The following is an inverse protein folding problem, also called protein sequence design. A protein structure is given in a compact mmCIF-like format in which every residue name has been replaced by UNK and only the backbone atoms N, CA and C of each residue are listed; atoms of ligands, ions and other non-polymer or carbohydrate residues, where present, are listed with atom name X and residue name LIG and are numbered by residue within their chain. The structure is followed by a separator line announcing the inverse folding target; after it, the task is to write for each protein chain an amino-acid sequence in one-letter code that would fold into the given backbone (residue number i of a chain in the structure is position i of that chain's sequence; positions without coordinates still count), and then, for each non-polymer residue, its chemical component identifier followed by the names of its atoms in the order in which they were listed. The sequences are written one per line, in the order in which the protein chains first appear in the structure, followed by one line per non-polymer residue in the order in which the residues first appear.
data_IF_295124047458
#
_entry.id   IF_295124047458
#
_cell.length_a   1.000
_cell.length_b   1.000
_cell.length_c   1.000
_cell.angle_alpha   90.00
_cell.angle_beta   90.00
_cell.angle_gamma   90.00
#
_symmetry.space_group_name_H-M   'P 1'
#
loop_
_entity.id
_entity.type
_entity.pdbx_description
1 polymer ?
#
# COMPACT_ATOMS: atom_id res chain seq x y z
N UNK A 1 34.63 2.62 -16.69
CA UNK A 1 33.46 2.13 -15.49
C UNK A 1 33.49 3.58 -15.09
N UNK A 2 32.19 4.22 -15.25
CA UNK A 2 32.24 5.68 -13.71
C UNK A 2 31.16 4.77 -12.73
N UNK A 3 31.58 5.52 -11.30
CA UNK A 3 30.91 5.11 -10.38
C UNK A 3 29.53 5.46 -10.30
N UNK A 4 28.35 4.08 -9.74
CA UNK A 4 26.89 4.94 -9.63
C UNK A 4 26.95 6.08 -9.43
N UNK A 5 26.49 6.85 -10.01
CA UNK A 5 25.94 8.57 -9.18
C UNK A 5 25.07 7.93 -7.91
N UNK A 6 25.29 9.21 -6.41
CA UNK A 6 24.75 8.68 -5.58
C UNK A 6 23.01 8.53 -5.87
N UNK A 7 22.64 7.84 -5.29
CA UNK A 7 21.26 7.67 -4.75
C UNK A 7 20.23 6.36 -6.12
N UNK A 8 20.60 6.18 -7.31
CA UNK A 8 20.14 5.08 -8.27
C UNK A 8 20.66 3.93 -8.07
N UNK A 9 20.10 3.09 -7.77
CA UNK A 9 20.53 1.32 -8.21
C UNK A 9 20.06 1.19 -9.46
N UNK A 10 20.76 0.52 -10.30
CA UNK A 10 20.76 -0.35 -11.74
C UNK A 10 20.17 -1.86 -11.02
N UNK A 11 18.64 -2.22 -10.94
CA UNK A 11 18.21 -3.50 -10.75
C UNK A 11 18.35 -4.38 -11.45
N UNK A 12 18.78 -4.40 -12.69
CA UNK A 12 19.25 -4.56 -13.97
C UNK A 12 20.60 -5.63 -13.63
N UNK A 13 21.12 -5.26 -13.15
CA UNK A 13 22.82 -5.70 -12.54
C UNK A 13 23.08 -6.39 -11.43
N UNK A 14 23.82 -7.39 -11.15
CA UNK A 14 24.59 -7.97 -9.74
C UNK A 14 23.17 -8.76 -9.73
N UNK A 15 23.30 -9.25 -8.16
CA UNK A 15 22.57 -10.27 -7.58
C UNK A 15 21.24 -10.46 -7.95
N UNK A 16 20.31 -10.59 -8.15
CA UNK A 16 18.53 -10.77 -7.60
C UNK A 16 18.25 -10.20 -6.54
N UNK A 17 18.74 -11.79 -5.64
CA UNK A 17 18.07 -11.66 -4.52
C UNK A 17 18.80 -10.59 -3.70
N UNK A 18 20.39 -10.08 -3.55
CA UNK A 18 20.70 -9.30 -3.17
C UNK A 18 20.34 -7.49 -3.47
N UNK A 19 19.96 -7.16 -4.64
CA UNK A 19 19.17 -6.41 -4.93
C UNK A 19 17.61 -5.94 -4.30
N UNK A 20 16.69 -7.13 -4.87
CA UNK A 20 15.67 -6.80 -4.34
C UNK A 20 15.61 -6.92 -2.59
N UNK A 21 16.83 -7.59 -1.89
CA UNK A 21 16.59 -7.35 -0.02
C UNK A 21 17.47 -5.63 0.10
N UNK A 22 18.25 -5.07 -0.80
CA UNK A 22 18.90 -4.23 -0.46
C UNK A 22 17.53 -2.89 -0.66
N UNK A 23 16.75 -2.90 -1.53
CA UNK A 23 15.82 -2.06 -2.19
C UNK A 23 14.53 -2.36 -1.53
N UNK A 24 14.27 -3.48 -0.56
CA UNK A 24 12.82 -3.84 -0.22
C UNK A 24 13.07 -3.54 1.47
N UNK A 25 14.21 -3.21 1.88
CA UNK A 25 14.56 -2.84 3.31
C UNK A 25 14.22 -2.06 3.64
N UNK A 26 14.82 -0.62 3.18
CA UNK A 26 14.20 0.97 3.82
C UNK A 26 12.66 0.95 3.28
N UNK A 27 11.85 -0.18 2.21
CA UNK A 27 10.14 -0.21 2.12
C UNK A 27 9.74 -0.01 3.14
N UNK A 28 10.18 -1.57 3.71
CA UNK A 28 10.03 -1.90 5.09
C UNK A 28 9.45 -1.14 6.37
N UNK A 29 11.36 -0.88 6.51
CA UNK A 29 11.09 0.30 7.07
C UNK A 29 10.15 1.58 7.70
N UNK A 30 10.16 1.77 5.72
CA UNK A 30 9.06 3.03 6.06
C UNK A 30 8.01 3.11 6.06
N UNK A 31 6.94 1.77 5.87
CA UNK A 31 5.62 1.44 6.10
C UNK A 31 5.75 0.86 7.98
N UNK A 32 6.54 0.63 8.14
CA UNK A 32 6.49 -0.12 9.93
C UNK A 32 6.16 1.46 10.67
N UNK A 33 7.70 2.29 10.26
CA UNK A 33 7.67 3.85 10.80
C UNK A 33 6.25 4.64 10.08
N UNK A 34 5.52 4.51 9.10
CA UNK A 34 4.27 4.74 9.02
C UNK A 34 3.35 4.39 9.91
N UNK A 35 2.86 3.31 10.19
CA UNK A 35 2.27 2.46 11.31
C UNK A 35 2.82 3.19 12.91
N UNK A 36 3.88 3.32 13.30
CA UNK A 36 4.51 3.98 14.80
C UNK A 36 3.57 5.19 14.86
N UNK A 37 3.84 6.10 13.91
CA UNK A 37 3.36 7.37 13.55
C UNK A 37 1.76 7.52 13.50
N UNK A 38 1.04 7.19 12.73
CA UNK A 38 -0.78 6.72 12.99
C UNK A 38 -1.28 6.44 14.03
N UNK A 39 -0.39 5.67 15.20
CA UNK A 39 -0.56 5.10 16.21
C UNK A 39 -0.27 6.60 17.23
N UNK A 40 0.65 7.10 17.20
CA UNK A 40 1.09 8.27 18.13
C UNK A 40 0.09 9.24 17.53
N UNK A 41 -0.34 9.57 16.71
CA UNK A 41 -1.24 9.97 15.98
C UNK A 41 -2.78 10.04 16.23
N UNK A 42 -3.21 8.80 16.83
CA UNK A 42 -3.95 8.27 17.43
C UNK A 42 -4.28 8.50 18.49
N UNK A 43 -2.85 8.23 19.60
CA UNK A 43 -2.54 8.69 20.91
C UNK A 43 -2.79 9.93 21.30
N UNK A 44 -1.87 10.45 20.23
CA UNK A 44 -2.25 12.53 20.91
C UNK A 44 -4.11 12.97 20.68
N UNK A 45 -4.51 12.75 19.66
CA UNK A 45 -5.97 12.87 19.74
C UNK A 45 -6.91 12.23 20.51
N UNK A 46 -6.47 10.75 20.95
CA UNK A 46 -7.69 10.18 22.31
C UNK A 46 -7.08 11.00 23.78
N UNK A 47 -6.04 11.69 24.05
CA UNK A 47 -5.35 11.89 25.04
C UNK A 47 -5.64 13.64 25.07
N UNK A 48 -5.48 13.94 24.59
CA UNK A 48 -5.54 15.51 24.26
C UNK A 48 -6.95 16.45 23.74
N UNK A 49 -7.53 15.52 23.19
CA UNK A 49 -8.73 15.89 22.25
C UNK A 49 -10.57 15.38 23.15
N UNK A 50 -9.90 13.76 23.50
CA UNK A 50 -10.75 12.87 24.06
C UNK A 50 -11.76 11.53 23.13
N UNK A 51 -12.47 10.69 23.56
CA UNK A 51 -13.24 9.96 23.17
C UNK A 51 -14.21 10.55 21.50
N UNK A 52 -14.42 11.44 22.03
CA UNK A 52 -15.54 11.88 21.06
C UNK A 52 -14.70 12.03 19.77
N UNK A 53 -13.32 13.20 19.69
CA UNK A 53 -12.80 13.49 19.00
C UNK A 53 -12.14 12.13 18.43
N UNK A 54 -11.59 11.31 18.61
CA UNK A 54 -10.86 9.92 18.36
C UNK A 54 -11.85 9.05 17.78
N UNK A 55 -13.48 9.05 17.66
CA UNK A 55 -14.13 8.52 17.25
C UNK A 55 -14.92 9.03 16.45
N UNK A 56 -14.50 10.42 16.25
CA UNK A 56 -14.79 10.86 14.78
C UNK A 56 -13.47 10.75 13.70
N UNK A 57 -12.46 10.88 14.24
CA UNK A 57 -11.47 10.52 13.20
C UNK A 57 -11.38 9.60 12.73
N UNK A 58 -11.51 8.09 13.95
CA UNK A 58 -11.68 6.54 13.37
C UNK A 58 -13.21 6.47 12.25
N UNK A 59 -14.02 7.47 12.67
CA UNK A 59 -15.81 6.72 11.64
C UNK A 59 -15.27 7.38 10.15
N UNK A 60 -14.26 8.10 9.94
CA UNK A 60 -13.61 8.67 8.38
C UNK A 60 -12.72 7.67 8.00
N UNK A 61 -11.48 6.76 8.83
CA UNK A 61 -11.06 5.38 8.25
C UNK A 61 -11.47 4.84 7.36
N UNK A 62 -12.51 4.18 6.95
CA UNK A 62 -12.82 3.38 5.58
C UNK A 62 -12.91 4.33 4.56
N UNK A 63 -13.56 5.33 4.60
CA UNK A 63 -13.57 6.91 3.60
C UNK A 63 -11.93 6.74 3.00
N UNK A 64 -11.28 7.54 4.13
CA UNK A 64 -9.43 7.30 3.99
C UNK A 64 -9.21 6.74 3.21
N UNK A 65 -9.41 5.72 3.53
CA UNK A 65 -8.79 4.34 2.91
C UNK A 65 -8.99 3.57 1.67
N UNK A 66 -10.16 3.91 1.23
CA UNK A 66 -10.72 3.97 0.03
C UNK A 66 -10.41 4.96 -0.54
N UNK A 67 -10.14 6.05 -0.65
CA UNK A 67 -9.93 7.47 -1.58
C UNK A 67 -8.57 7.26 -1.67
N UNK A 68 -7.80 7.22 -0.63
CA UNK A 68 -6.64 7.96 -0.52
C UNK A 68 -5.79 6.33 -0.89
N UNK A 69 -6.19 5.37 -0.88
CA UNK A 69 -5.94 4.35 -1.10
C UNK A 69 -5.57 4.30 -3.00
N UNK A 70 -7.09 4.39 -3.64
CA UNK A 70 -6.71 4.69 -5.10
C UNK A 70 -5.95 5.70 -5.45
N UNK A 71 -6.00 7.04 -4.87
CA UNK A 71 -4.81 7.54 -5.24
C UNK A 71 -3.41 7.20 -5.07
N UNK A 72 -2.86 6.52 -4.21
CA UNK A 72 -1.69 5.86 -3.95
C UNK A 72 -1.54 5.10 -4.90
N UNK A 73 -2.56 4.05 -4.68
CA UNK A 73 -2.03 2.66 -6.03
C UNK A 73 -2.15 3.00 -7.30
N UNK A 74 -2.43 4.13 -7.87
CA UNK A 74 -2.60 4.70 -9.15
C UNK A 74 -1.31 5.77 -9.31
N UNK A 75 -0.85 6.39 -8.33
CA UNK A 75 0.88 7.08 -8.30
C UNK A 75 1.76 5.89 -8.36
N UNK A 76 1.55 5.03 -7.25
CA UNK A 76 2.17 3.43 -7.53
C UNK A 76 2.39 3.17 -9.01
N UNK A 77 1.46 2.90 -9.72
CA UNK A 77 0.79 2.27 -11.28
C UNK A 77 1.97 3.41 -12.06
N UNK A 78 1.38 4.33 -11.76
CA UNK A 78 2.35 5.20 -12.63
C UNK A 78 3.63 5.20 -12.72
N UNK A 79 4.56 4.74 -11.75
CA UNK A 79 5.76 4.31 -11.64
C UNK A 79 6.29 3.23 -12.65
N UNK A 80 5.38 2.03 -12.71
CA UNK A 80 5.95 1.12 -13.69
C UNK A 80 6.25 1.69 -15.39
N UNK A 81 5.79 1.85 -16.35
CA UNK A 81 6.34 2.47 -17.11
C UNK A 81 7.25 3.37 -17.04
N UNK A 82 8.05 4.39 -15.88
CA UNK A 82 8.59 4.80 -15.48
C UNK A 82 9.86 3.79 -15.12
N UNK A 83 10.01 2.85 -14.70
CA UNK A 83 10.48 1.97 -14.24
C UNK A 83 11.17 0.98 -15.60
N UNK A 84 10.30 0.61 -16.35
CA UNK A 84 10.75 -0.46 -17.93
C UNK A 84 11.35 0.57 -18.68
N UNK A 85 11.15 1.76 -18.94
CA UNK A 85 11.90 3.02 -19.70
C UNK A 85 13.00 3.40 -18.98
N UNK A 86 13.22 3.11 -17.48
CA UNK A 86 14.67 3.40 -17.29
C UNK A 86 15.47 1.85 -17.40
N UNK A 87 14.88 1.03 -17.66
CA UNK A 87 15.68 -0.30 -17.45
C UNK A 87 15.75 -0.61 -18.98
N UNK A 88 14.67 -0.18 -19.45
CA UNK A 88 15.31 0.05 -21.19
C UNK A 88 16.19 1.31 -21.91
N UNK A 89 16.48 1.73 -21.11
CA UNK A 89 17.78 2.92 -21.02
C UNK A 89 17.27 4.02 -21.96
N UNK A 90 15.81 3.81 -22.58
CA UNK A 90 15.21 4.83 -22.97
C UNK A 90 14.98 6.41 -22.67
N UNK A 91 15.52 7.52 -22.99
CA UNK A 91 15.70 8.32 -22.36
C UNK A 91 14.80 9.17 -22.66
N UNK A 92 14.27 8.85 -23.82
CA UNK A 92 12.91 9.85 -24.62
C UNK A 92 11.77 9.14 -24.00
N UNK A 93 11.34 7.89 -23.36
CA UNK A 93 10.05 7.60 -23.26
C UNK A 93 9.93 7.83 -21.73
N UNK A 94 11.23 7.86 -21.05
CA UNK A 94 11.43 8.05 -19.42
C UNK A 94 10.84 9.46 -19.63
N UNK A 95 11.71 10.44 -20.00
CA UNK A 95 11.05 11.81 -19.99
C UNK A 95 9.46 11.76 -20.21
N UNK A 96 8.87 11.39 -21.23
CA UNK A 96 7.70 11.40 -21.93
C UNK A 96 6.77 10.49 -20.74
N UNK A 97 6.99 9.34 -20.46
CA UNK A 97 6.40 9.19 -18.92
C UNK A 97 6.61 10.45 -17.48
N UNK A 98 7.41 10.58 -17.21
CA UNK A 98 7.68 11.45 -16.22
C UNK A 98 6.44 12.75 -16.42
N UNK A 99 7.00 13.23 -17.48
CA UNK A 99 5.88 14.80 -17.93
C UNK A 99 4.31 14.20 -17.94
N UNK A 100 4.00 13.27 -18.59
CA UNK A 100 2.78 13.08 -19.06
C UNK A 100 1.90 12.18 -17.69
N UNK A 101 2.52 11.45 -16.84
CA UNK A 101 2.49 11.37 -15.08
C UNK A 101 2.26 12.15 -14.50
N UNK A 102 3.14 13.10 -14.60
CA UNK A 102 2.76 14.58 -14.21
C UNK A 102 1.21 15.17 -13.80
N UNK A 103 0.86 15.32 -15.54
CA UNK A 103 -0.08 15.44 -15.93
C UNK A 103 -1.46 14.97 -15.49
N UNK A 104 -1.33 13.85 -15.69
CA UNK A 104 -2.36 12.50 -14.87
C UNK A 104 -2.15 12.39 -13.64
N UNK A 105 -1.33 12.87 -12.76
CA UNK A 105 -1.32 13.31 -11.14
C UNK A 105 -1.84 14.60 -11.02
N UNK A 106 -2.09 15.61 -11.94
CA UNK A 106 -2.59 16.73 -11.37
C UNK A 106 -3.90 16.94 -11.66
N UNK A 107 -4.48 16.20 -13.01
CA UNK A 107 -5.65 15.54 -13.73
C UNK A 107 -6.70 14.55 -12.33
N UNK A 108 -5.84 13.59 -11.69
CA UNK A 108 -6.53 13.09 -10.44
C UNK A 108 -6.19 13.53 -9.60
N UNK A 109 -5.27 14.58 -8.93
CA UNK A 109 -5.49 15.40 -7.79
C UNK A 109 -6.77 16.43 -7.66
N UNK A 110 -7.10 17.08 -8.81
CA UNK A 110 -8.08 18.12 -8.90
C UNK A 110 -9.20 17.32 -9.29
N UNK A 111 -9.38 16.18 -9.58
CA UNK A 111 -10.74 15.22 -9.53
C UNK A 111 -11.35 14.79 -8.66
N UNK A 112 -10.09 14.00 -7.43
CA UNK A 112 -10.59 13.62 -6.40
C UNK A 112 -10.81 14.37 -5.91
N UNK A 113 -9.98 15.50 -5.34
CA UNK A 113 -9.99 17.06 -4.04
C UNK A 113 -11.18 17.57 -4.48
N UNK A 114 -11.90 17.61 -5.69
CA UNK A 114 -12.86 18.66 -5.55
C UNK A 114 -14.28 17.30 -5.47
N UNK A 115 -14.23 15.99 -6.36
CA UNK A 115 -15.00 15.25 -5.81
C UNK A 115 -15.68 15.09 -4.48
N UNK A 116 -14.33 14.56 -3.80
CA UNK A 116 -14.24 14.24 -2.50
C UNK A 116 -14.80 15.37 -1.34
N UNK A 117 -14.14 16.35 -1.20
CA UNK A 117 -14.46 17.70 -0.61
C UNK A 117 -15.70 18.26 -1.11
N UNK A 118 -16.78 18.22 -1.34
CA UNK A 118 -17.70 18.55 -2.13
C UNK A 118 -18.57 17.42 -1.08
N UNK A 119 -18.19 16.34 -1.73
CA UNK A 119 -19.47 15.30 -1.61
C UNK A 119 -19.17 14.54 -0.21
N UNK A 120 -17.87 15.09 0.84
CA UNK A 120 -17.27 14.93 2.04
C UNK A 120 -18.85 14.30 3.22
N UNK A 121 -19.74 15.58 3.12
CA UNK A 121 -20.79 15.19 4.19
C UNK A 121 -21.77 14.20 3.43
N UNK A 122 -21.99 13.90 2.33
CA UNK A 122 -22.82 12.87 1.80
C UNK A 122 -22.36 11.62 1.78
N UNK A 123 -20.69 11.50 1.75
CA UNK A 123 -20.08 10.20 2.31
C UNK A 123 -20.21 9.87 3.63
N UNK A 124 -19.76 10.47 4.63
CA UNK A 124 -19.95 10.30 6.14
C UNK A 124 -21.59 10.16 6.48
N UNK A 125 -22.83 10.65 5.78
CA UNK A 125 -23.79 9.91 5.83
C UNK A 125 -24.07 8.80 5.43
N UNK A 126 -23.54 8.25 4.43
CA UNK A 126 -23.33 7.20 3.08
C UNK A 126 -23.25 6.01 4.72
N UNK A 127 -21.93 6.65 5.40
CA UNK A 127 -21.16 5.23 6.42
C UNK A 127 -21.67 5.51 7.53
N UNK A 128 -23.54 6.13 7.79
CA UNK A 128 -23.90 5.90 9.00
C UNK A 128 -22.95 6.91 9.98
N UNK A 129 -22.04 7.72 10.06
CA UNK A 129 -21.80 8.25 11.16
C UNK A 129 -22.35 8.96 12.34
N UNK A 130 -22.47 8.73 13.78
CA UNK A 130 -23.19 9.26 14.40
C UNK A 130 -23.44 10.39 14.65
N UNK A 131 -24.76 11.36 14.92
CA UNK A 131 -25.03 12.37 14.68
C UNK A 131 -23.56 13.06 15.60
N UNK A 132 -23.06 13.48 17.07
CA UNK A 132 -22.38 13.74 17.69
C UNK A 132 -21.37 14.03 17.51
N UNK A 133 -20.51 13.25 16.89
CA UNK A 133 -19.31 13.30 16.22
C UNK A 133 -19.29 14.22 14.57
N UNK A 134 -20.31 14.00 13.95
CA UNK A 134 -20.19 14.20 12.43
C UNK A 134 -19.88 15.56 11.84
N UNK A 135 -19.87 16.38 12.96
CA UNK A 135 -19.28 17.63 12.55
C UNK A 135 -18.11 17.99 12.55
N UNK A 136 -17.19 17.72 13.63
CA UNK A 136 -15.85 16.70 14.00
C UNK A 136 -15.43 15.92 12.33
N UNK A 137 -15.82 14.41 12.58
CA UNK A 137 -15.40 13.72 11.58
C UNK A 137 -15.37 14.53 9.61
N UNK A 138 -16.47 15.45 9.93
CA UNK A 138 -16.86 16.22 8.27
C UNK A 138 -15.72 17.32 8.71
N UNK A 139 -15.15 17.68 9.56
CA UNK A 139 -14.20 18.60 9.36
C UNK A 139 -12.99 18.22 9.06
N UNK A 140 -12.59 17.16 9.95
CA UNK A 140 -11.26 16.11 9.72
C UNK A 140 -11.15 15.64 8.22
N UNK A 141 -11.96 15.35 7.45
CA UNK A 141 -11.88 14.54 6.55
C UNK A 141 -11.99 15.79 5.20
N UNK A 142 -12.73 16.36 5.13
CA UNK A 142 -12.83 17.71 4.43
C UNK A 142 -11.26 18.26 4.15
N UNK A 143 -10.21 18.64 5.38
CA UNK A 143 -9.12 18.81 5.60
C UNK A 143 -8.04 17.86 4.81
N UNK A 144 -8.33 16.52 5.19
CA UNK A 144 -8.00 15.08 4.09
C UNK A 144 -7.75 15.43 3.35
N UNK A 145 -8.84 15.67 2.51
CA UNK A 145 -9.30 15.61 0.90
C UNK A 145 -8.92 16.61 0.35
N UNK A 146 -8.92 17.91 0.97
CA UNK A 146 -7.87 19.04 0.32
C UNK A 146 -7.14 19.10 0.51
N UNK A 147 -6.08 18.12 1.23
CA UNK A 147 -4.78 17.62 1.40
C UNK A 147 -4.47 16.68 -0.01
N UNK A 148 -5.05 16.00 -0.66
CA UNK A 148 -4.85 14.88 -2.04
C UNK A 148 -3.88 15.76 -2.45
N UNK A 149 -3.88 17.15 -3.00
CA UNK A 149 -2.51 17.53 -4.29
C UNK A 149 -1.09 17.12 -2.92
N UNK A 150 -0.80 17.48 -2.18
CA UNK A 150 -0.19 16.97 -1.10
C UNK A 150 0.31 15.25 -0.74
N UNK A 151 -0.74 14.37 -0.73
CA UNK A 151 -0.36 12.99 -0.95
C UNK A 151 0.00 12.30 -2.44
N UNK A 152 -1.00 13.10 -3.65
CA UNK A 152 -0.34 12.90 -5.07
C UNK A 152 1.17 13.27 -5.07
N UNK A 153 1.46 14.37 -4.90
CA UNK A 153 2.92 14.62 -4.46
C UNK A 153 3.96 14.01 -4.22
N UNK A 154 3.68 14.02 -3.06
CA UNK A 154 4.39 12.36 -2.23
C UNK A 154 3.89 11.17 -2.90
N UNK A 155 3.12 10.68 -3.17
CA UNK A 155 2.92 9.13 -3.73
C UNK A 155 3.52 9.17 -5.05
N UNK A 156 3.31 10.44 -5.87
CA UNK A 156 4.48 10.30 -7.39
C UNK A 156 6.06 10.40 -6.99
N UNK A 157 6.39 11.38 -6.31
CA UNK A 157 7.36 11.69 -6.36
C UNK A 157 7.85 10.60 -5.58
N UNK A 158 7.97 9.97 -4.63
CA UNK A 158 8.67 8.93 -4.16
C UNK A 158 8.71 7.58 -5.02
N UNK A 159 7.11 7.48 -6.00
CA UNK A 159 7.11 6.31 -6.69
C UNK A 159 8.10 6.67 -8.17
N UNK A 160 8.64 7.68 -8.33
CA UNK A 160 9.03 7.68 -9.32
C UNK A 160 10.94 7.69 -8.78
N UNK A 161 10.97 8.01 -7.87
CA UNK A 161 12.15 7.55 -7.39
C UNK A 161 12.69 6.42 -6.91
N UNK A 162 11.66 5.12 -6.77
CA UNK A 162 11.50 4.08 -6.37
C UNK A 162 12.06 3.01 -7.65
N UNK A 163 11.39 3.79 -9.20
CA UNK A 163 10.92 3.57 -10.62
C UNK A 163 12.67 3.25 -10.73
N UNK A 164 13.35 4.32 -10.38
CA UNK A 164 14.80 4.99 -10.63
C UNK A 164 15.83 4.39 -10.14
N UNK A 165 15.61 3.31 -9.06
CA UNK A 165 16.12 2.45 -8.33
C UNK A 165 16.12 2.39 -6.83
N UNK A 166 15.53 3.97 -6.48
CA UNK A 166 16.57 4.62 -4.92
C UNK A 166 14.92 4.52 -4.18
N UNK A 167 15.17 3.76 -3.05
CA UNK A 167 14.11 3.46 -2.27
C UNK A 167 14.29 4.07 -0.87
N UNK A 168 16.20 4.38 -0.61
CA UNK A 168 16.44 5.12 0.45
C UNK A 168 15.70 6.36 0.72
N UNK A 169 15.79 6.92 -0.11
CA UNK A 169 15.62 9.17 -0.23
C UNK A 169 14.07 9.01 0.40
N UNK A 170 12.77 8.54 -0.71
CA UNK A 170 11.84 8.36 0.32
C UNK A 170 11.46 7.99 0.87
N UNK A 171 12.70 7.37 1.83
CA UNK A 171 12.16 6.40 3.69
C UNK A 171 12.69 8.14 3.93
N UNK A 172 14.06 7.96 3.88
CA UNK A 172 14.46 9.10 5.39
C UNK A 172 13.81 10.08 4.84
N UNK A 173 12.58 10.96 3.70
CA UNK A 173 12.12 11.82 4.18
C UNK A 173 10.34 11.40 4.40
N UNK A 174 10.22 10.37 4.47
CA UNK A 174 8.62 10.10 5.23
C UNK A 174 9.08 9.89 6.45
N UNK A 175 10.33 9.53 6.59
CA UNK A 175 10.94 9.37 8.15
C UNK A 175 10.69 10.50 9.03
N UNK A 176 11.06 11.48 8.04
CA UNK A 176 11.45 12.98 8.69
C UNK A 176 10.29 14.02 8.82
N UNK A 177 9.33 13.43 7.77
CA UNK A 177 7.76 14.08 8.07
C UNK A 177 7.38 13.39 8.72
N UNK A 178 7.32 12.28 9.20
CA UNK A 178 6.92 11.54 10.21
C UNK A 178 6.89 11.72 11.89
N UNK A 179 8.03 12.55 12.01
CA UNK A 179 8.82 12.99 13.40
C UNK A 179 8.32 14.43 12.93
N UNK A 180 8.22 14.94 12.36
CA UNK A 180 7.42 16.85 12.25
C UNK A 180 5.64 16.32 12.37
N UNK A 181 5.24 15.18 11.64
CA UNK A 181 3.99 14.96 12.01
C UNK A 181 3.38 15.24 13.25
N UNK A 182 4.26 14.68 14.27
CA UNK A 182 4.21 14.29 15.73
C UNK A 182 4.33 15.34 16.36
N UNK A 183 5.39 16.12 16.04
CA UNK A 183 5.43 17.75 16.65
C UNK A 183 4.52 18.84 16.04
N UNK A 184 3.63 18.30 14.93
CA UNK A 184 3.09 19.12 14.73
C UNK A 184 1.61 18.91 15.00
N UNK A 185 0.97 17.81 15.51
CA UNK A 185 0.34 17.14 16.26
C UNK A 185 -0.13 17.57 17.42
N UNK A 186 0.92 17.87 18.24
CA UNK A 186 1.19 18.41 19.37
C UNK A 186 0.99 19.97 19.69
N UNK A 187 2.06 20.44 18.58
CA UNK A 187 1.86 22.15 18.43
C UNK A 187 0.55 22.29 18.12
N UNK A 188 -0.25 22.04 17.29
CA UNK A 188 -1.46 22.46 17.05
C UNK A 188 -2.74 22.06 17.68
N UNK A 189 -2.46 20.99 18.35
CA UNK A 189 -3.80 20.51 19.46
C UNK A 189 -3.45 21.25 20.35
N UNK A 190 -1.84 20.98 21.33
CA UNK A 190 -2.20 21.52 22.42
C UNK A 190 -1.76 23.04 22.79
N UNK A 191 -1.25 23.53 22.25
CA UNK A 191 -0.54 24.93 22.81
C UNK A 191 -1.39 25.65 21.47
N UNK A 192 -2.00 25.39 20.53
CA UNK A 192 -2.80 26.46 19.51
C UNK A 192 -4.27 26.21 19.90
N UNK A 193 -4.43 24.81 20.54
CA UNK A 193 -6.07 24.62 21.13
C UNK A 193 -7.09 24.09 19.85
N UNK A 194 -6.26 23.78 18.47
CA UNK A 194 -6.55 23.30 17.59
C UNK A 194 -8.15 21.68 17.71
N UNK A 195 -8.86 21.45 17.19
CA UNK A 195 -9.21 20.35 17.22
C UNK A 195 -8.84 19.03 16.36
N UNK A 196 -9.82 18.71 15.89
CA UNK A 196 -9.67 17.38 14.94
C UNK A 196 -8.69 18.13 13.75
N UNK A 197 -9.50 19.00 13.21
CA UNK A 197 -8.69 19.77 12.24
C UNK A 197 -6.90 20.05 12.66
N UNK A 198 -6.73 20.41 13.58
CA UNK A 198 -5.42 20.28 13.83
C UNK A 198 -4.96 19.18 13.29
N UNK A 199 -4.89 18.24 13.91
CA UNK A 199 -4.52 16.60 13.49
C UNK A 199 -4.40 16.68 11.75
N UNK A 200 -5.35 17.12 11.36
CA UNK A 200 -5.89 16.56 10.20
C UNK A 200 -4.97 17.60 9.12
N UNK A 201 -4.48 18.53 9.56
CA UNK A 201 -3.32 19.72 9.06
C UNK A 201 -2.26 19.49 9.02
N UNK A 202 -1.38 19.04 10.05
CA UNK A 202 -0.12 18.42 10.25
C UNK A 202 -0.12 16.93 9.86
N UNK A 203 -0.94 15.99 9.11
CA UNK A 203 -0.56 15.13 8.15
C UNK A 203 -0.71 15.87 6.66
N UNK A 204 -1.30 16.60 6.35
CA UNK A 204 -1.07 17.20 5.06
C UNK A 204 0.21 18.11 4.96
N UNK A 205 0.34 18.59 5.95
CA UNK A 205 1.49 19.58 5.87
C UNK A 205 3.00 18.69 5.84
N UNK A 206 2.92 17.81 6.54
CA UNK A 206 3.98 16.49 6.73
C UNK A 206 4.37 15.84 5.58
N UNK A 207 3.26 15.20 4.58
CA UNK A 207 3.02 14.98 3.53
C UNK A 207 3.33 15.81 2.47
N UNK A 208 3.17 17.00 2.59
CA UNK A 208 3.89 18.01 1.48
C UNK A 208 4.64 18.21 1.64
N UNK A 209 5.48 17.97 2.69
CA UNK A 209 6.89 18.36 3.33
C UNK A 209 7.69 17.27 2.52
N UNK A 210 7.92 16.09 2.84
CA UNK A 210 8.02 14.85 1.98
C UNK A 210 7.83 15.19 0.58
N UNK A 211 6.76 15.36 -0.42
CA UNK A 211 6.76 15.12 -1.58
C UNK A 211 7.74 16.39 -2.13
N UNK A 212 7.64 17.46 -1.13
CA UNK A 212 8.53 18.88 -1.79
C UNK A 212 10.08 18.04 -2.09
N UNK A 213 10.55 17.39 -0.82
CA UNK A 213 12.11 16.99 -0.70
C UNK A 213 12.27 15.95 -1.42
N UNK A 214 10.78 14.69 -2.14
CA UNK A 214 11.01 13.98 -2.69
C UNK A 214 11.31 14.46 -4.54
N UNK A 215 10.68 15.69 -4.70
CA UNK A 215 10.44 16.02 -5.86
C UNK A 215 12.01 16.75 -6.02
N UNK A 216 12.13 17.69 -4.58
CA UNK A 216 13.82 18.52 -5.01
C UNK A 216 14.74 17.77 -5.10
N UNK A 217 14.57 16.24 -4.24
CA UNK A 217 16.20 15.34 -4.31
C UNK A 217 16.18 14.61 -6.07
N UNK A 218 15.02 14.83 -6.71
CA UNK A 218 14.76 14.11 -8.39
C UNK A 218 15.30 15.30 -9.06
N UNK A 219 15.30 16.44 -8.62
CA UNK A 219 16.06 17.23 -9.83
C UNK A 219 17.42 17.51 -9.20
N UNK A 220 17.73 17.80 -7.85
CA UNK A 220 18.85 18.28 -7.79
C UNK A 220 20.05 17.32 -7.53
N UNK A 221 19.47 15.91 -7.74
CA UNK A 221 20.43 14.69 -7.59
C UNK A 221 20.55 12.95 -8.48
N UNK A 222 19.51 13.03 -9.24
CA UNK A 222 18.95 12.17 -10.48
C UNK A 222 19.34 12.66 -11.41
N UNK A 223 21.04 12.36 -12.38
CA UNK A 223 21.45 12.65 -13.31
C UNK A 223 21.07 11.99 -14.19
N UNK A 224 21.05 12.74 -15.57
CA UNK A 224 20.47 12.33 -16.87
C UNK A 224 18.85 12.70 -16.96
N UNK A 225 18.35 13.45 -15.89
CA UNK A 225 16.69 14.26 -15.88
C UNK A 225 17.30 15.76 -16.46
N UNK A 226 17.44 15.83 -17.75
CA UNK A 226 17.50 17.37 -17.89
C UNK A 226 15.97 17.19 -19.18
N UNK A 227 14.92 17.91 -18.78
CA UNK A 227 14.18 18.03 -19.94
C UNK A 227 14.32 19.03 -20.66
N UNK A 228 14.11 18.53 -22.11
CA UNK A 228 14.12 19.58 -22.94
C UNK A 228 12.86 20.12 -23.48
N UNK A 229 12.34 21.13 -23.98
CA UNK A 229 11.42 21.57 -24.62
C UNK A 229 10.23 20.36 -25.27
N UNK A 230 10.95 19.67 -25.91
CA UNK A 230 10.41 18.39 -27.07
C UNK A 230 9.69 17.30 -25.95
N UNK A 231 10.46 16.84 -24.64
CA UNK A 231 10.11 15.95 -23.74
C UNK A 231 9.00 16.87 -22.39
N UNK A 232 8.79 18.32 -22.88
CA UNK A 232 7.57 18.97 -22.31
C UNK A 232 6.13 18.90 -22.92
N UNK A 233 6.11 17.63 -23.72
CA UNK A 233 4.88 17.78 -24.52
C UNK A 233 4.30 16.44 -24.29
N UNK A 234 2.30 16.70 -24.26
CA UNK A 234 1.26 15.94 -24.51
C UNK A 234 1.44 14.30 -25.10
N UNK A 235 2.05 13.35 -24.87
CA UNK A 235 1.60 12.14 -25.83
C UNK A 235 0.44 11.29 -25.11
N UNK A 236 -0.29 11.08 -25.91
CA UNK A 236 -1.41 10.44 -25.84
C UNK A 236 -1.29 8.85 -25.55
N UNK A 237 -0.53 8.30 -26.32
CA UNK A 237 0.58 6.96 -26.18
C UNK A 237 0.90 6.55 -24.65
N UNK A 238 1.93 7.73 -24.31
CA UNK A 238 2.54 7.49 -22.60
C UNK A 238 1.31 7.92 -22.07
N UNK A 239 0.47 8.98 -21.88
CA UNK A 239 -0.52 8.74 -20.90
C UNK A 239 -1.29 7.80 -20.65
N UNK A 240 -1.95 7.12 -22.07
CA UNK A 240 -3.03 6.14 -21.87
C UNK A 240 -1.79 5.01 -21.23
N UNK A 241 -0.69 4.69 -21.85
CA UNK A 241 0.15 3.58 -20.89
C UNK A 241 -0.17 3.47 -19.91
N UNK A 242 0.39 4.49 -19.04
CA UNK A 242 0.46 5.04 -17.59
C UNK A 242 -0.97 5.30 -16.89
N UNK A 243 -1.81 4.62 -17.57
CA UNK A 243 -3.77 5.07 -16.86
C UNK A 243 -4.07 3.76 -17.18
N UNK A 244 -4.02 3.09 -18.41
CA UNK A 244 -4.32 1.59 -17.74
C UNK A 244 -3.37 0.52 -16.99
N UNK A 245 -2.10 1.13 -16.68
CA UNK A 245 -1.33 0.38 -15.80
C UNK A 245 -1.85 0.95 -14.05
N UNK A 246 -1.89 2.19 -14.18
CA UNK A 246 -2.25 3.04 -12.82
C UNK A 246 -3.38 2.43 -12.28
N UNK A 247 -4.09 3.12 -13.20
CA UNK A 247 -5.74 3.24 -12.47
C UNK A 247 -6.26 1.67 -11.90
N UNK A 248 -5.87 0.65 -12.45
CA UNK A 248 -6.15 -0.18 -12.24
C UNK A 248 -5.96 -1.21 -10.97
N UNK A 249 -4.22 -0.19 -10.72
CA UNK A 249 -3.37 -0.38 -9.14
C UNK A 249 -4.03 0.31 -8.39
N UNK A 250 -5.01 1.25 -8.72
CA UNK A 250 -6.13 2.54 -7.75
C UNK A 250 -7.12 1.81 -7.53
N UNK A 251 -8.10 0.83 -8.18
CA UNK A 251 -9.20 0.00 -8.19
C UNK A 251 -8.58 -1.21 -7.13
N UNK A 252 -7.80 -1.51 -7.67
CA UNK A 252 -7.14 -2.77 -6.39
C UNK A 252 -7.40 -2.79 -4.89
N UNK A 253 -6.90 -1.23 -4.42
CA UNK A 253 -7.12 -1.18 -3.26
C UNK A 253 -8.74 -0.64 -2.63
N UNK A 254 -9.80 -0.27 -4.11
CA UNK A 254 -10.58 -0.61 -3.11
C UNK A 254 -11.80 -1.58 -3.70
N UNK A 255 -11.43 -2.79 -4.09
CA UNK A 255 -11.87 -4.43 -4.46
C UNK A 255 -11.35 -4.80 -2.76
N UNK A 256 -9.67 -4.16 -2.50
CA UNK A 256 -9.45 -4.89 -1.34
C UNK A 256 -10.39 -4.04 0.05
N UNK A 257 -11.01 -3.02 0.20
CA UNK A 257 -11.50 -2.52 1.26
C UNK A 257 -13.45 -3.13 1.10
N UNK A 258 -13.94 -3.42 -0.39
CA UNK A 258 -15.10 -4.35 -0.01
C UNK A 258 -14.69 -5.29 0.20
N UNK A 259 -13.77 -6.08 0.39
CA UNK A 259 -13.67 -7.44 0.86
C UNK A 259 -13.60 -7.43 2.24
N UNK A 260 -12.86 -6.62 2.97
CA UNK A 260 -12.95 -6.25 4.21
C UNK A 260 -14.31 -5.83 4.79
N UNK A 261 -15.39 -4.96 3.88
CA UNK A 261 -16.45 -4.71 4.79
C UNK A 261 -17.39 -6.42 4.40
N UNK A 262 -17.52 -7.13 3.44
CA UNK A 262 -18.34 -8.52 3.32
C UNK A 262 -17.64 -9.51 4.75
N UNK A 263 -16.41 -9.53 5.15
CA UNK A 263 -15.49 -10.12 6.14
C UNK A 263 -16.41 -9.31 7.38
N UNK A 264 -16.05 -8.14 7.37
CA UNK A 264 -16.87 -7.66 9.47
C UNK A 264 -18.67 -7.72 9.19
N UNK A 265 -19.60 -7.99 8.10
CA UNK A 265 -20.51 -8.29 8.12
C UNK A 265 -20.74 -9.75 8.54
N UNK A 266 -19.76 -10.64 8.35
CA UNK A 266 -19.86 -12.07 8.79
C UNK A 266 -19.37 -12.83 10.16
N UNK A 267 -18.35 -11.42 10.68
CA UNK A 267 -17.79 -11.58 11.82
C UNK A 267 -19.33 -10.89 12.79
N UNK A 268 -19.68 -9.71 12.62
CA UNK A 268 -21.13 -9.16 13.17
C UNK A 268 -21.74 -10.04 13.47
N UNK A 269 -22.27 -10.97 12.51
CA UNK A 269 -23.17 -12.23 12.95
C UNK A 269 -22.72 -13.23 14.15
N UNK A 270 -22.01 -13.03 14.34
CA UNK A 270 -21.09 -13.78 15.46
C UNK A 270 -21.00 -12.79 17.21
N UNK A 271 -21.20 -11.71 17.15
CA UNK A 271 -21.27 -11.27 18.39
C UNK A 271 -20.04 -10.37 18.69
N UNK A 272 -20.06 -9.61 19.51
CA UNK A 272 -19.39 -8.64 20.52
C UNK A 272 -18.22 -9.42 20.30
N UNK A 273 -18.24 -10.34 20.93
CA UNK A 273 -16.80 -11.44 21.57
C UNK A 273 -16.11 -11.90 20.55
N UNK A 274 -16.36 -12.34 19.28
CA UNK A 274 -15.94 -12.45 17.95
C UNK A 274 -15.40 -11.52 17.02
N UNK A 275 -15.89 -10.27 16.85
CA UNK A 275 -15.89 -8.64 16.84
C UNK A 275 -14.06 -8.29 17.97
N UNK A 276 -14.36 -8.25 18.55
CA UNK A 276 -13.13 -7.88 19.23
C UNK A 276 -12.31 -8.31 19.56
N UNK A 277 -11.92 -10.10 19.18
CA UNK A 277 -11.20 -10.65 19.36
C UNK A 277 -10.15 -10.97 17.70
N UNK A 278 -11.38 -10.71 16.23
CA UNK A 278 -10.82 -10.71 15.49
C UNK A 278 -10.27 -9.09 15.09
N UNK A 279 -10.72 -8.09 15.93
CA UNK A 279 -10.06 -6.55 15.73
C UNK A 279 -8.76 -6.53 16.25
N UNK A 280 -8.47 -7.34 17.10
CA UNK A 280 -7.31 -7.66 18.30
C UNK A 280 -6.14 -8.60 17.52
N UNK A 281 -7.03 -9.53 16.53
CA UNK A 281 -5.99 -10.33 16.09
C UNK A 281 -5.22 -9.62 14.53
N UNK A 282 -6.43 -9.05 14.14
CA UNK A 282 -6.01 -8.21 12.44
C UNK A 282 -4.78 -7.08 12.89
N UNK A 283 -4.89 -6.43 14.30
CA UNK A 283 -3.94 -5.42 14.30
C UNK A 283 -2.36 -5.82 14.65
N UNK A 284 -2.03 -7.09 15.44
CA UNK A 284 -1.18 -7.38 15.11
C UNK A 284 -0.73 -8.25 13.99
N UNK A 285 -1.63 -8.98 12.96
CA UNK A 285 -1.53 -10.01 11.70
C UNK A 285 -0.81 -8.64 10.82
N UNK A 286 -1.60 -7.33 10.79
CA UNK A 286 -1.45 -6.43 9.91
C UNK A 286 0.79 -6.25 10.24
N UNK A 287 0.87 -5.40 11.26
CA UNK A 287 2.63 -5.69 11.70
C UNK A 287 3.23 -6.51 10.98
N UNK A 288 2.58 -7.85 11.26
CA UNK A 288 3.84 -8.94 10.27
C UNK A 288 3.66 -9.05 8.40
N UNK A 289 2.20 -8.63 8.48
CA UNK A 289 1.86 -8.82 6.97
C UNK A 289 2.84 -7.40 6.12
N UNK A 290 2.74 -6.32 6.68
CA UNK A 290 3.27 -5.01 5.75
C UNK A 290 4.74 -5.40 5.36
N UNK A 291 5.75 -6.47 6.28
CA UNK A 291 6.82 -6.33 5.46
C UNK A 291 6.65 -7.14 4.31
N UNK A 292 5.59 -7.97 4.37
CA UNK A 292 5.24 -8.72 2.75
C UNK A 292 5.26 -8.11 1.71
N UNK A 293 4.20 -7.30 2.01
CA UNK A 293 3.87 -6.22 1.18
C UNK A 293 4.80 -5.48 0.78
N UNK A 294 5.64 -4.56 1.52
CA UNK A 294 6.64 -4.30 1.01
C UNK A 294 8.03 -4.52 0.25
N UNK A 295 8.46 -5.95 0.36
CA UNK A 295 8.79 -7.20 -0.73
C UNK A 295 7.94 -7.45 -1.82
N UNK A 296 6.92 -7.02 -2.12
CA UNK A 296 5.88 -7.07 -3.34
C UNK A 296 6.27 -5.73 -3.85
N UNK A 297 5.81 -4.58 -3.69
CA UNK A 297 6.19 -3.39 -3.92
C UNK A 297 7.46 -3.12 -5.15
N UNK A 298 8.84 -4.12 -3.74
CA UNK A 298 10.46 -3.97 -4.81
C UNK A 298 10.38 -4.94 -5.96
N UNK A 299 9.53 -5.96 -5.74
CA UNK A 299 9.27 -6.92 -6.92
C UNK A 299 8.64 -5.99 -7.92
N UNK A 300 7.84 -5.65 -8.28
CA UNK A 300 7.13 -4.80 -8.89
C UNK A 300 8.11 -4.24 -10.02
N UNK A 301 9.17 -3.11 -8.86
CA UNK A 301 9.56 -2.44 -9.27
C UNK A 301 10.68 -3.01 -10.00
N UNK A 302 11.53 -4.20 -9.47
CA UNK A 302 12.55 -5.18 -9.77
C UNK A 302 12.31 -5.84 -11.35
N UNK A 303 10.63 -6.41 -11.05
CA UNK A 303 10.10 -6.58 -12.89
C UNK A 303 10.14 -5.59 -13.50
N UNK A 304 9.39 -4.53 -13.78
CA UNK A 304 9.57 -3.35 -14.33
C UNK A 304 10.61 -2.99 -14.78
N UNK A 305 12.17 -2.83 -14.31
CA UNK A 305 13.28 -2.18 -14.82
C UNK A 305 13.59 -3.66 -15.49
N UNK A 306 13.66 -4.83 -15.19
CA UNK A 306 14.39 -5.99 -15.82
C UNK A 306 12.87 -6.41 -17.26
N UNK A 307 12.02 -5.95 -17.10
CA UNK A 307 11.48 -5.92 -18.31
C UNK A 307 11.72 -5.08 -19.59
N UNK A 308 11.93 -3.89 -18.96
CA UNK A 308 12.49 -3.18 -20.20
C UNK A 308 13.47 -3.10 -20.62
N UNK A 309 14.19 -4.10 -19.89
CA UNK A 309 15.87 -4.04 -20.02
C UNK A 309 15.31 -5.82 -20.98
N UNK A 310 14.57 -6.10 -21.38
CA UNK A 310 14.17 -7.17 -21.79
C UNK A 310 15.04 -9.03 -21.08
N UNK A 311 15.10 -8.71 -19.88
CA UNK A 311 16.08 -9.67 -19.46
C UNK A 311 15.12 -10.91 -18.59
N UNK A 312 14.15 -11.53 -19.10
CA UNK A 312 13.53 -12.42 -18.72
C UNK A 312 13.84 -13.15 -18.00
N UNK A 313 15.31 -13.80 -18.09
CA UNK A 313 16.14 -14.64 -17.47
C UNK A 313 16.30 -14.36 -15.91
N UNK A 314 16.29 -12.77 -15.97
CA UNK A 314 16.18 -12.09 -14.44
C UNK A 314 15.15 -12.06 -13.66
N UNK A 315 14.11 -11.98 -14.59
CA UNK A 315 12.07 -11.44 -13.79
C UNK A 315 12.30 -13.09 -13.54
N UNK A 316 12.70 -14.27 -13.57
CA UNK A 316 12.32 -15.71 -13.40
C UNK A 316 13.29 -15.91 -12.27
N UNK A 317 14.41 -15.41 -11.87
CA UNK A 317 15.70 -15.12 -10.82
C UNK A 317 14.95 -14.59 -9.81
N UNK A 318 14.31 -13.47 -10.02
CA UNK A 318 13.76 -12.76 -9.25
C UNK A 318 12.53 -12.94 -8.30
N UNK A 319 11.82 -14.07 -9.08
CA UNK A 319 10.30 -14.52 -9.02
C UNK A 319 10.88 -15.71 -7.71
N UNK A 320 11.95 -16.92 -8.07
CA UNK A 320 12.51 -17.60 -7.12
C UNK A 320 12.62 -16.79 -5.94
N UNK A 321 14.04 -15.84 -6.02
CA UNK A 321 14.61 -15.31 -5.05
C UNK A 321 13.70 -14.92 -4.44
N UNK A 322 12.41 -14.11 -4.76
CA UNK A 322 11.68 -13.39 -3.82
C UNK A 322 10.49 -14.28 -2.99
N UNK A 323 10.54 -15.48 -3.67
CA UNK A 323 9.62 -16.40 -3.10
C UNK A 323 10.18 -17.25 -2.12
N UNK A 324 11.75 -17.24 -2.26
CA UNK A 324 12.72 -17.62 -1.08
C UNK A 324 12.59 -16.59 0.22
N UNK A 325 13.27 -15.53 -0.28
CA UNK A 325 12.53 -14.42 0.86
C UNK A 325 11.63 -14.37 1.37
N UNK A 326 9.96 -14.68 1.06
CA UNK A 326 8.78 -15.02 1.44
C UNK A 326 8.97 -15.62 2.42
N UNK A 327 9.29 -17.11 2.03
CA UNK A 327 8.79 -18.56 2.46
C UNK A 327 9.68 -18.27 3.64
N UNK A 328 11.35 -18.22 3.86
CA UNK A 328 11.89 -17.71 5.20
C UNK A 328 11.27 -16.70 5.98
N UNK A 329 10.56 -15.60 5.65
CA UNK A 329 10.11 -14.64 6.56
C UNK A 329 8.94 -14.81 6.69
N UNK A 330 8.11 -15.54 6.41
CA UNK A 330 7.16 -16.37 6.87
C UNK A 330 7.09 -17.44 7.96
N UNK A 331 8.01 -18.01 7.70
CA UNK A 331 8.56 -19.21 8.85
C UNK A 331 8.92 -18.47 10.16
N UNK A 332 9.99 -17.29 9.91
CA UNK A 332 10.26 -16.50 10.73
C UNK A 332 9.42 -15.85 11.50
N UNK A 333 8.17 -15.06 10.75
CA UNK A 333 7.28 -14.60 11.77
C UNK A 333 6.20 -15.85 12.03
N UNK A 334 6.00 -16.94 11.89
CA UNK A 334 5.24 -18.03 12.40
C UNK A 334 5.78 -18.00 13.87
N UNK A 335 7.23 -18.55 13.76
CA UNK A 335 8.10 -18.46 14.91
C UNK A 335 7.69 -17.44 16.04
N UNK A 336 8.38 -16.36 15.46
CA UNK A 336 7.77 -14.90 16.20
C UNK A 336 6.03 -14.92 17.12
N UNK A 337 5.35 -15.56 16.08
CA UNK A 337 4.26 -15.34 16.76
C UNK A 337 3.83 -16.11 17.59
N UNK A 338 4.29 -17.27 17.27
CA UNK A 338 3.96 -18.22 17.96
C UNK A 338 4.50 -18.43 19.52
N UNK A 339 5.71 -18.37 20.12
CA UNK A 339 5.90 -17.15 21.21
C UNK A 339 5.65 -15.76 21.51
N UNK A 340 5.50 -15.14 20.99
CA UNK A 340 5.16 -13.81 21.31
C UNK A 340 3.30 -13.47 21.83
N UNK A 341 2.48 -14.37 20.84
CA UNK A 341 0.88 -13.88 20.59
C UNK A 341 0.45 -14.03 22.41
N UNK A 342 0.28 -14.50 23.26
CA UNK A 342 0.07 -14.12 24.43
C UNK A 342 0.18 -12.63 24.94
N UNK A 343 2.20 -12.36 24.81
CA UNK A 343 1.98 -11.12 25.34
C UNK A 343 1.35 -10.03 24.45
N UNK A 344 1.87 -9.61 22.66
CA UNK A 344 0.81 -9.36 22.14
C UNK A 344 -0.66 -9.17 22.28
N UNK A 345 -0.89 -10.45 22.35
CA UNK A 345 -3.14 -9.87 22.65
C UNK A 345 -2.79 -9.49 24.46
N UNK A 346 -2.31 -9.42 25.13
CA UNK A 346 -2.19 -8.80 26.44
C UNK A 346 -2.38 -7.31 26.06
N UNK A 347 -1.47 -7.21 25.28
CA UNK A 347 -0.30 -5.46 25.12
C UNK A 347 -1.98 -4.59 24.73
N UNK A 348 -2.61 -5.55 23.75
CA UNK A 348 -3.61 -4.75 23.14
C UNK A 348 -4.66 -5.01 23.62
N UNK A 349 -5.33 -6.10 24.33
CA UNK A 349 -6.49 -6.16 25.36
C UNK A 349 -6.32 -5.67 26.19
N UNK A 350 -5.66 -5.57 27.03
CA UNK A 350 -5.51 -5.43 28.47
C UNK A 350 -6.06 -6.80 29.51
N UNK A 351 -6.87 -6.12 30.31
CA UNK A 351 -7.87 -7.24 30.91
C UNK A 351 -9.14 -7.50 30.55
N UNK A 352 -9.24 -7.90 29.53
CA UNK A 352 -10.03 -8.48 28.65
C UNK A 352 -10.81 -9.71 28.72
N UNK A 353 -12.21 -10.15 28.50
CA UNK A 353 -12.75 -11.04 28.65
C UNK A 353 -12.02 -12.15 28.00
N UNK A 354 -11.53 -13.72 29.19
CA UNK A 354 -10.80 -14.52 28.13
C UNK A 354 -11.18 -15.07 27.10
N UNK A 355 -12.67 -15.04 26.72
CA UNK A 355 -13.44 -15.56 25.54
C UNK A 355 -12.43 -14.21 24.64
N UNK A 356 -12.46 -13.11 24.53
CA UNK A 356 -12.32 -12.44 23.24
C UNK A 356 -10.53 -12.93 23.67
N UNK A 357 -9.96 -12.71 24.22
CA UNK A 357 -8.57 -13.39 24.47
C UNK A 357 -8.16 -15.02 23.81
N UNK A 358 -8.89 -15.38 24.30
CA UNK A 358 -8.81 -16.81 23.20
C UNK A 358 -8.96 -16.74 21.96
N UNK A 359 -10.23 -16.11 21.22
CA UNK A 359 -10.74 -15.92 20.01
C UNK A 359 -9.19 -14.96 19.07
N UNK A 360 -8.38 -14.20 19.44
CA UNK A 360 -7.76 -13.16 19.53
C UNK A 360 -6.24 -14.51 18.90
N UNK A 361 -5.92 -15.19 20.41
CA UNK A 361 -4.87 -16.19 19.87
C UNK A 361 -5.17 -17.18 18.57
N UNK A 362 -6.31 -17.64 18.91
CA UNK A 362 -6.78 -18.83 17.90
C UNK A 362 -6.83 -18.29 16.39
N UNK A 363 -7.40 -17.18 16.12
CA UNK A 363 -6.75 -16.61 14.73
C UNK A 363 -5.31 -16.19 14.60
N UNK A 364 -4.24 -15.88 15.52
CA UNK A 364 -2.89 -15.63 15.55
C UNK A 364 -2.32 -17.19 14.93
N UNK A 365 -2.99 -18.47 15.64
CA UNK A 365 -2.29 -19.19 15.51
C UNK A 365 -2.16 -19.99 14.26
N UNK A 366 -3.64 -20.10 13.64
CA UNK A 366 -4.40 -20.27 12.30
C UNK A 366 -3.78 -19.23 11.26
N UNK A 367 -3.88 -18.14 11.29
CA UNK A 367 -3.24 -17.11 10.06
C UNK A 367 -2.29 -16.75 9.93
N UNK A 368 -0.67 -16.97 11.21
CA UNK A 368 0.47 -17.31 10.93
C UNK A 368 0.63 -18.35 10.10
N UNK A 369 0.46 -20.06 10.38
CA UNK A 369 0.47 -21.11 9.79
C UNK A 369 0.55 -21.04 7.60
N UNK A 370 -0.59 -19.53 7.59
CA UNK A 370 -0.69 -19.54 6.40
C UNK A 370 -0.45 -18.59 5.95
N UNK A 371 0.39 -17.56 6.17
CA UNK A 371 1.09 -16.73 5.89
C UNK A 371 1.63 -16.77 4.53
N UNK A 372 2.39 -18.43 4.74
CA UNK A 372 3.24 -18.76 2.92
C UNK A 372 2.36 -18.37 1.90
N UNK A 373 0.60 -18.31 1.74
CA UNK A 373 0.10 -17.95 0.93
C UNK A 373 -0.09 -16.40 0.25
N UNK A 374 0.04 -15.39 1.63
CA UNK A 374 0.26 -14.04 1.87
C UNK A 374 1.07 -13.61 0.50
N UNK A 375 2.36 -14.28 1.01
CA UNK A 375 3.77 -13.41 1.01
C UNK A 375 4.01 -14.18 -0.73
N UNK A 376 3.42 -15.46 -0.90
CA UNK A 376 3.60 -15.77 -2.28
C UNK A 376 2.71 -15.08 -3.24
N UNK A 377 1.67 -14.89 -2.92
CA UNK A 377 0.67 -13.57 -3.54
C UNK A 377 1.17 -12.20 -3.72
N UNK A 378 2.27 -11.89 -2.65
CA UNK A 378 2.94 -10.18 -3.29
C UNK A 378 3.55 -10.30 -3.82
N UNK A 379 4.52 -11.88 -3.96
CA UNK A 379 5.55 -11.43 -5.20
C UNK A 379 4.97 -11.93 -6.84
N UNK A 380 3.94 -13.05 -6.61
CA UNK A 380 3.23 -12.98 -8.13
C UNK A 380 2.57 -11.77 -8.68
N UNK A 381 1.96 -11.72 -7.85
CA UNK A 381 0.70 -10.23 -7.65
C UNK A 381 1.68 -8.69 -8.58
N UNK A 382 2.46 -8.61 -7.51
CA UNK A 382 3.55 -7.63 -8.20
C UNK A 382 4.68 -8.07 -9.11
N UNK A 383 4.69 -9.14 -9.39
CA UNK A 383 5.51 -9.40 -10.76
C UNK A 383 4.11 -9.16 -11.98
N UNK A 384 2.84 -9.30 -12.56
CA UNK A 384 1.77 -9.28 -12.74
C UNK A 384 2.24 -7.34 -13.12
N UNK A 385 1.87 -6.76 -11.95
CA UNK A 385 2.05 -4.79 -12.26
C UNK A 385 3.48 -4.48 -12.72
N UNK A 386 4.57 -5.57 -12.26
CA UNK A 386 5.95 -4.65 -12.74
C UNK A 386 5.90 -4.95 -14.13
N UNK A 387 5.33 -6.44 -14.88
CA UNK A 387 4.81 -6.68 -16.35
C UNK A 387 4.22 -5.98 -17.00
N UNK A 388 3.73 -5.04 -16.45
CA UNK A 388 2.51 -4.15 -16.84
C UNK A 388 1.17 -4.73 -17.41
N UNK A 389 1.31 -5.71 -16.71
CA UNK A 389 -0.20 -6.65 -16.58
C UNK A 389 -1.55 -5.86 -15.13
N UNK A 390 -1.51 -4.86 -14.96
CA UNK A 390 -1.95 -4.50 -13.77
C UNK A 390 -3.63 -4.90 -13.70
N UNK A 391 -4.25 -4.86 -14.45
CA UNK A 391 -5.76 -5.27 -14.94
C UNK A 391 -5.96 -6.70 -14.27
N UNK A 392 -4.96 -7.74 -14.76
CA UNK A 392 -5.01 -9.36 -14.29
C UNK A 392 -4.53 -8.92 -12.80
N UNK A 393 -3.84 -8.36 -12.06
CA UNK A 393 -3.74 -8.28 -10.72
C UNK A 393 -4.89 -7.66 -10.04
N UNK A 394 -5.90 -6.81 -10.74
CA UNK A 394 -7.07 -6.06 -9.75
C UNK A 394 -8.04 -7.58 -10.09
N UNK A 395 -8.42 -8.68 -10.99
CA UNK A 395 -8.59 -9.28 -11.00
C UNK A 395 -8.49 -10.53 -10.31
N UNK A 396 -7.00 -10.67 -9.93
CA UNK A 396 -6.96 -11.28 -8.89
C UNK A 396 -7.90 -11.32 -7.26
N UNK A 397 -7.83 -9.46 -7.13
CA UNK A 397 -8.48 -9.46 -5.96
C UNK A 397 -9.95 -9.58 -6.34
N UNK A 398 -10.78 -9.69 -7.26
CA UNK A 398 -12.21 -10.46 -7.44
C UNK A 398 -11.84 -12.18 -6.80
N UNK A 399 -10.72 -12.71 -6.93
CA UNK A 399 -10.33 -13.77 -6.41
C UNK A 399 -10.43 -13.91 -5.22
N UNK A 400 -9.77 -13.01 -4.78
CA UNK A 400 -9.59 -12.95 -2.98
C UNK A 400 -11.38 -12.56 -2.21
N UNK A 401 -12.14 -11.69 -2.67
CA UNK A 401 -13.40 -10.99 -2.57
C UNK A 401 -14.17 -12.31 -2.45
N UNK A 402 -13.97 -13.51 -3.74
CA UNK A 402 -14.85 -14.51 -3.68
C UNK A 402 -14.33 -15.20 -2.09
N UNK A 403 -13.22 -15.68 -2.19
CA UNK A 403 -12.33 -16.18 -1.18
C UNK A 403 -13.02 -15.74 0.20
N UNK A 404 -12.97 -14.61 0.98
CA UNK A 404 -13.59 -14.11 2.11
C UNK A 404 -15.15 -14.34 2.07
N UNK A 405 -15.82 -14.27 0.88
CA UNK A 405 -17.38 -14.77 0.99
C UNK A 405 -17.07 -16.12 1.50
N UNK A 406 -16.83 -16.86 0.60
CA UNK A 406 -16.60 -18.15 1.17
C UNK A 406 -16.65 -18.58 2.32
N UNK A 407 -14.88 -18.10 2.71
CA UNK A 407 -15.08 -18.41 4.40
C UNK A 407 -16.02 -17.94 5.44
N UNK A 408 -16.20 -16.05 4.85
CA UNK A 408 -17.13 -15.33 5.77
C UNK A 408 -18.85 -16.69 5.42
N UNK A 409 -19.32 -17.14 4.67
CA UNK A 409 -20.37 -17.80 4.44
C UNK A 409 -20.33 -19.58 5.56
N UNK A 410 -19.10 -20.09 5.33
CA UNK A 410 -18.66 -21.57 6.28
C UNK A 410 -18.65 -20.68 7.39
N UNK A 411 -18.25 -19.97 8.06
CA UNK A 411 -17.98 -19.23 9.39
C UNK A 411 -19.61 -19.25 9.67
N UNK A 412 -20.40 -18.72 9.30
CA UNK A 412 -21.56 -18.86 9.36
C UNK A 412 -22.82 -19.86 9.78
N UNK A 413 -22.32 -21.23 8.49
CA UNK A 413 -23.23 -21.71 8.35
C UNK A 413 -22.71 -23.19 8.91
N UNK A 414 -21.33 -23.22 9.60
CA UNK A 414 -20.96 -24.54 9.69
C UNK A 414 -19.55 -24.38 10.70
N UNK A 415 -18.52 -23.53 10.21
CA UNK A 415 -17.40 -23.65 10.65
C UNK A 415 -17.30 -22.60 12.09
N UNK A 416 -18.32 -21.89 12.33
CA UNK A 416 -17.82 -21.17 13.68
C UNK A 416 -16.96 -19.90 13.04
N UNK A 417 -16.09 -19.71 14.46
CA UNK A 417 -15.45 -18.39 14.50
C UNK A 417 -13.72 -19.25 13.79
N UNK A 418 -13.78 -20.48 13.55
CA UNK A 418 -12.83 -20.72 13.31
C UNK A 418 -12.72 -20.64 11.54
N UNK A 419 -13.83 -20.28 11.13
CA UNK A 419 -14.66 -20.12 9.48
C UNK A 419 -13.80 -18.57 8.87
N UNK A 420 -14.19 -18.01 10.14
CA UNK A 420 -13.40 -16.31 10.07
C UNK A 420 -11.68 -16.26 9.80
N UNK A 421 -11.31 -17.02 10.95
CA UNK A 421 -9.44 -17.41 10.78
C UNK A 421 -9.08 -17.85 9.74
N UNK A 422 -10.10 -19.02 8.93
CA UNK A 422 -9.33 -19.06 7.64
C UNK A 422 -10.36 -18.60 6.24
N UNK A 423 -10.59 -17.61 6.53
CA UNK A 423 -11.21 -16.43 4.93
C UNK A 423 -10.27 -16.03 4.53
N UNK A 424 -9.67 -15.39 5.35
CA UNK A 424 -8.37 -14.39 4.46
C UNK A 424 -7.35 -15.10 3.99
N UNK A 425 -6.90 -16.68 4.37
CA UNK A 425 -5.94 -17.53 3.99
C UNK A 425 -6.68 -18.23 2.46
N UNK A 426 -8.11 -18.88 2.59
CA UNK A 426 -8.51 -19.22 1.40
C UNK A 426 -8.57 -18.52 0.41
N UNK A 427 -8.65 -16.72 0.45
CA UNK A 427 -8.95 -15.72 -0.47
C UNK A 427 -7.42 -15.42 -1.22
N UNK A 428 -6.44 -15.46 -0.16
CA UNK A 428 -5.06 -15.44 -0.92
C UNK A 428 -4.78 -16.50 -1.56
N UNK A 429 -5.06 -17.84 -1.41
CA UNK A 429 -4.99 -19.30 -1.99
C UNK A 429 -5.21 -18.79 -3.83
N UNK A 430 -7.31 -18.64 -3.84
CA UNK A 430 -7.32 -18.37 -4.66
C UNK A 430 -6.75 -17.49 -5.58
N UNK A 431 -6.26 -16.30 -5.20
CA UNK A 431 -5.83 -15.21 -5.64
C UNK A 431 -3.92 -15.67 -6.35
N UNK A 432 -3.63 -15.94 -5.18
CA UNK A 432 -2.26 -16.87 -5.82
C UNK A 432 -2.04 -17.63 -6.91
N UNK A 433 -2.88 -18.46 -6.50
CA UNK A 433 -3.33 -19.76 -7.69
C UNK A 433 -3.61 -18.69 -9.19
N UNK A 434 -4.29 -17.73 -9.19
CA UNK A 434 -4.36 -17.26 -10.42
C UNK A 434 -3.42 -16.37 -10.88
N UNK A 435 -2.64 -15.44 -9.75
CA UNK A 435 -1.48 -14.98 -10.12
C UNK A 435 -0.42 -16.09 -10.61
N UNK A 436 -0.42 -16.98 -10.04
CA UNK A 436 1.12 -17.91 -10.46
C UNK A 436 0.55 -18.17 -12.21
N UNK A 437 -0.89 -18.66 -12.60
CA UNK A 437 -1.16 -19.32 -13.75
C UNK A 437 -0.75 -18.30 -14.42
N UNK A 438 -1.11 -16.61 -14.21
CA UNK A 438 -1.17 -15.38 -14.77
C UNK A 438 0.21 -14.94 -15.68
N UNK A 439 0.94 -15.40 -14.32
CA UNK A 439 2.38 -14.88 -14.80
C UNK A 439 3.15 -16.05 -15.29
N UNK A 440 3.13 -17.44 -15.20
CA UNK A 440 3.66 -18.25 -16.36
C UNK A 440 3.29 -18.16 -17.69
N UNK A 441 1.91 -17.85 -17.63
CA UNK A 441 1.17 -17.54 -19.09
C UNK A 441 1.81 -16.58 -19.68
N UNK A 442 2.12 -14.92 -19.33
CA UNK A 442 3.07 -13.98 -19.78
C UNK A 442 4.47 -14.12 -20.00
N UNK A 443 5.32 -14.54 -19.08
CA UNK A 443 6.66 -15.19 -19.32
C UNK A 443 6.63 -16.29 -20.40
N UNK A 444 5.70 -16.97 -20.43
CA UNK A 444 5.87 -18.17 -21.93
C UNK A 444 5.64 -17.19 -23.13
N UNK A 445 4.73 -16.11 -23.19
CA UNK A 445 4.97 -15.19 -24.17
C UNK A 445 5.85 -14.37 -24.78
N UNK A 446 6.53 -13.61 -23.70
CA UNK A 446 7.87 -13.29 -24.12
C UNK A 446 8.86 -13.93 -24.13
N UNK A 447 8.82 -15.39 -23.75
CA UNK A 447 10.55 -16.39 -24.54
C UNK A 447 10.01 -17.22 -25.86
N UNK A 448 8.74 -17.15 -26.46
CA UNK A 448 8.42 -16.97 -28.14
C UNK A 448 8.62 -15.70 -28.34
N UNK A 449 9.85 -15.64 -29.38
CA UNK A 449 9.54 -14.59 -30.31
C UNK A 449 8.59 -14.17 -31.08
N UNK A 450 7.71 -13.22 -31.10
CA UNK A 450 7.22 -12.96 -32.14
C UNK A 450 7.50 -13.23 -34.02
N UNK A 451 7.22 -14.77 -34.35
CA UNK A 451 7.67 -14.84 -35.51
C UNK A 451 6.25 -14.03 -36.46
N UNK A 452 6.53 -12.95 -36.48
CA UNK A 452 5.55 -12.12 -37.25
C UNK A 452 5.89 -10.70 -37.38
N UNK A 453 6.65 -10.71 -38.97
CA UNK A 453 6.89 -9.38 -39.97
C UNK A 453 6.56 -8.41 -39.77
#
# INVERSE_FOLDING_TARGET
MKKPTSGTTDLTTGRPLTRILVFALPLVLGTLFQQLYSFADTVIVGRCLGTDALAAVGSTYSLNFLILGFVQGACVGFGIPVAEAFGAKSRDDLHRYLYNGVLLCVVLSVVFTVATTLGAAPLLALTHTPVNIFADAALYIRVIFLGIPATVLYNYSASVLRSLGDSRHPFYFLLGASLLNIGLDWLLIVPCGMGVDGAAIATVASQLLSGVLCTWWFFAKVENVHFTRDDLRFSAPHAKRLAVIGLPMGFEYSVSAIGAVVMQDAINLMGSVAVAAQTAGEKIRQMFTLPMESVGMAMATYVGQNHGAHRTDRIKQGIRDGCLVQLVYCAAAWVVIYFCKPYAVGLVLGDADPAVTQGALEYLTVISVLFCFHGLLMIFRNTLQGLGYSTQAVISGAGELVGRSVGGWLAVHSLGYFGICIANPIAWAFALAYCVIMVMRMLKKEDTPEVNA
#
